data_IF_494726991379
#
_entry.id   IF_494726991379
#
_cell.length_a   1.000
_cell.length_b   1.000
_cell.length_c   1.000
_cell.angle_alpha   90.00
_cell.angle_beta   90.00
_cell.angle_gamma   90.00
#
_symmetry.space_group_name_H-M   'P 1'
#
loop_
_entity.id
_entity.type
_entity.pdbx_description
1 polymer ?
#
# COMPACT_ATOMS: atom_id res chain seq x y z
N UNK A 1 24.91 -33.00 -66.54
CA UNK A 1 24.93 -32.61 -65.12
C UNK A 1 24.79 -31.50 -65.07
N UNK A 2 23.52 -31.21 -64.36
CA UNK A 2 22.32 -30.12 -63.94
C UNK A 2 22.89 -29.88 -62.52
N UNK A 3 23.17 -28.99 -62.14
CA UNK A 3 23.08 -28.43 -60.33
C UNK A 3 22.11 -27.65 -60.12
N UNK A 4 21.56 -28.39 -59.28
CA UNK A 4 20.64 -27.24 -58.77
C UNK A 4 20.94 -26.34 -57.56
N UNK A 5 20.42 -25.51 -57.72
CA UNK A 5 21.22 -24.46 -56.56
C UNK A 5 19.52 -23.99 -55.37
N UNK A 6 20.23 -24.35 -54.30
CA UNK A 6 18.78 -24.38 -53.04
C UNK A 6 19.27 -23.22 -52.51
N UNK A 7 18.24 -22.42 -53.18
CA UNK A 7 18.31 -20.85 -52.19
C UNK A 7 17.19 -21.21 -50.78
N UNK A 8 18.44 -21.02 -49.92
CA UNK A 8 17.55 -20.66 -48.41
C UNK A 8 17.27 -19.62 -47.81
N UNK A 9 16.32 -19.35 -47.74
CA UNK A 9 15.61 -18.31 -47.30
C UNK A 9 15.93 -18.01 -45.88
N UNK A 10 16.55 -17.41 -45.19
CA UNK A 10 16.92 -16.82 -43.69
C UNK A 10 15.50 -16.45 -43.24
N UNK A 11 14.34 -16.22 -43.25
CA UNK A 11 13.06 -15.41 -42.40
C UNK A 11 13.86 -14.92 -41.07
N UNK A 12 13.97 -13.64 -40.86
CA UNK A 12 14.62 -12.81 -39.21
C UNK A 12 12.86 -12.92 -38.99
N UNK A 13 12.77 -13.19 -37.63
CA UNK A 13 11.69 -12.76 -36.41
C UNK A 13 12.30 -11.52 -35.82
N UNK A 14 11.91 -10.39 -36.10
CA UNK A 14 11.97 -9.36 -34.77
C UNK A 14 11.00 -9.60 -33.91
N UNK A 15 11.65 -9.99 -33.08
CA UNK A 15 10.98 -9.86 -31.84
C UNK A 15 10.60 -8.40 -31.19
N UNK A 16 9.53 -8.04 -31.48
CA UNK A 16 9.10 -6.19 -30.88
C UNK A 16 9.18 -6.69 -29.58
N UNK A 17 10.33 -6.35 -28.44
CA UNK A 17 10.29 -6.02 -27.08
C UNK A 17 8.87 -5.18 -27.18
N UNK A 18 7.57 -5.07 -26.96
CA UNK A 18 6.64 -4.37 -25.88
C UNK A 18 7.29 -3.93 -24.84
N UNK A 19 7.79 -2.97 -24.74
CA UNK A 19 7.69 -2.00 -23.23
C UNK A 19 6.70 -2.50 -22.76
N UNK A 20 6.38 -2.63 -21.53
CA UNK A 20 4.78 -2.82 -20.66
C UNK A 20 5.62 -1.99 -20.35
N UNK A 21 4.87 -0.42 -20.47
CA UNK A 21 5.15 1.00 -19.68
C UNK A 21 4.39 0.57 -17.87
N UNK A 22 5.68 0.57 -17.36
CA UNK A 22 5.30 0.40 -15.21
C UNK A 22 4.03 1.04 -15.50
N UNK A 23 3.08 0.24 -15.09
CA UNK A 23 1.60 0.75 -14.31
C UNK A 23 2.25 1.32 -13.22
N UNK A 24 2.53 2.91 -12.93
CA UNK A 24 2.84 3.83 -11.63
C UNK A 24 1.99 3.34 -10.59
N UNK A 25 2.54 2.80 -9.65
CA UNK A 25 1.60 2.22 -8.44
C UNK A 25 1.99 0.73 -8.18
N UNK A 26 2.00 0.75 -6.69
CA UNK A 26 2.31 -0.68 -6.00
C UNK A 26 0.98 -1.19 -6.69
N UNK A 27 0.94 -2.69 -6.95
CA UNK A 27 -0.45 -3.14 -6.76
C UNK A 27 -0.49 -3.70 -5.40
N UNK A 28 -2.08 -3.91 -5.39
CA UNK A 28 -2.86 -4.09 -4.04
C UNK A 28 -2.13 -6.09 -4.19
N UNK A 29 -2.30 -6.42 -3.03
CA UNK A 29 -1.74 -8.15 -2.76
C UNK A 29 -3.17 -8.42 -2.70
N UNK A 30 -2.72 -10.02 -3.39
CA UNK A 30 -4.35 -10.69 -3.32
C UNK A 30 -4.72 -11.43 -1.91
N UNK A 31 -3.50 -11.22 -1.40
CA UNK A 31 -4.00 -11.87 0.08
C UNK A 31 -3.26 -10.89 1.24
N UNK A 32 -4.12 -11.32 2.48
CA UNK A 32 -3.14 -10.53 3.32
C UNK A 32 -2.67 -11.63 4.32
N UNK A 33 -1.61 -11.64 4.05
CA UNK A 33 -0.20 -12.45 4.75
C UNK A 33 0.68 -11.80 5.48
N UNK A 34 0.97 -12.22 6.72
CA UNK A 34 2.52 -11.95 7.15
C UNK A 34 4.24 -11.76 6.22
N UNK A 35 3.98 -12.32 5.62
CA UNK A 35 5.31 -11.81 4.17
C UNK A 35 4.48 -10.39 3.37
N UNK A 36 3.32 -10.18 3.20
CA UNK A 36 2.87 -8.76 2.85
C UNK A 36 3.43 -7.10 4.04
N UNK A 37 2.97 -7.88 5.25
CA UNK A 37 3.51 -7.03 6.50
C UNK A 37 5.43 -6.96 7.03
N UNK A 38 5.44 -7.70 5.99
CA UNK A 38 7.57 -7.81 6.70
C UNK A 38 7.70 -7.04 7.15
N UNK A 39 8.18 -5.97 5.97
CA UNK A 39 8.49 -4.33 6.08
C UNK A 39 8.40 -3.82 7.61
N UNK A 40 6.88 -3.60 7.73
CA UNK A 40 6.52 -3.05 8.78
C UNK A 40 6.52 -4.10 10.25
N UNK A 41 6.65 -5.24 10.15
CA UNK A 41 7.28 -6.04 11.17
C UNK A 41 8.72 -5.68 11.48
N UNK A 42 9.42 -5.66 10.34
CA UNK A 42 11.25 -5.39 10.97
C UNK A 42 10.81 -3.89 11.85
N UNK A 43 10.49 -3.20 10.83
CA UNK A 43 10.62 -1.51 11.50
C UNK A 43 9.91 -1.63 13.55
N UNK A 44 8.91 -2.22 13.69
CA UNK A 44 8.86 -2.20 14.90
C UNK A 44 9.37 -2.84 15.43
N UNK A 45 9.72 -4.12 15.08
CA UNK A 45 11.03 -5.15 15.78
C UNK A 45 12.27 -4.03 15.91
N UNK A 46 12.88 -3.24 15.02
CA UNK A 46 13.95 -2.24 14.88
C UNK A 46 13.36 -1.40 16.18
N UNK A 47 12.62 -0.73 16.58
CA UNK A 47 12.09 0.24 17.27
C UNK A 47 12.54 1.94 16.57
N UNK A 48 12.64 2.00 15.22
CA UNK A 48 12.53 2.59 14.18
C UNK A 48 11.53 3.80 14.72
N UNK A 49 12.10 4.90 15.00
CA UNK A 49 11.47 6.28 15.56
C UNK A 49 11.03 7.07 14.40
N UNK A 50 12.24 6.92 13.28
CA UNK A 50 11.49 7.75 11.86
C UNK A 50 10.46 7.40 10.65
N UNK A 51 10.36 8.09 10.38
CA UNK A 51 9.13 7.95 9.22
C UNK A 51 9.65 7.43 8.43
N UNK A 52 8.99 6.03 7.56
CA UNK A 52 9.77 5.60 6.77
C UNK A 52 8.34 5.41 5.15
N UNK A 53 8.83 5.81 4.41
CA UNK A 53 8.17 5.84 3.38
C UNK A 53 8.29 4.03 2.30
N UNK A 54 6.66 4.13 1.78
CA UNK A 54 6.99 2.78 1.38
C UNK A 54 6.49 2.07 1.77
N UNK A 55 6.13 1.55 2.83
CA UNK A 55 5.78 0.74 3.75
C UNK A 55 4.08 0.28 3.48
N UNK A 56 3.96 -1.00 3.29
CA UNK A 56 2.60 -2.30 3.05
C UNK A 56 2.39 -2.84 4.24
N UNK A 57 1.03 -2.75 4.14
CA UNK A 57 0.26 -3.04 5.42
C UNK A 57 -0.81 -3.39 5.27
N UNK A 58 -1.09 -4.94 5.71
CA UNK A 58 -2.49 -5.39 5.62
C UNK A 58 -3.30 -6.17 6.99
N UNK A 59 -4.31 -6.00 7.16
CA UNK A 59 -5.08 -6.71 8.57
C UNK A 59 -6.49 -6.48 8.28
N UNK A 60 -6.90 -6.96 9.28
CA UNK A 60 -8.46 -6.75 9.98
C UNK A 60 -8.67 -5.75 10.94
N UNK A 61 -9.95 -4.70 10.54
CA UNK A 61 -10.09 -4.01 11.75
C UNK A 61 -10.56 -4.55 13.14
N UNK A 62 -10.05 -4.00 14.42
CA UNK A 62 -10.32 -4.40 15.17
C UNK A 62 -11.58 -3.72 16.33
N UNK A 63 -12.43 -3.00 15.17
CA UNK A 63 -13.28 -1.65 15.85
C UNK A 63 -13.67 -1.06 14.07
N UNK A 64 -14.68 -0.07 14.41
CA UNK A 64 -15.45 0.73 13.70
C UNK A 64 -14.20 2.00 13.17
N UNK A 65 -14.24 2.20 11.88
CA UNK A 65 -13.31 4.07 12.06
C UNK A 65 -13.48 5.13 12.62
N UNK A 66 -13.01 5.19 13.36
CA UNK A 66 -13.04 6.72 14.04
C UNK A 66 -12.36 8.12 13.24
N UNK A 67 -13.60 9.32 13.66
CA UNK A 67 -13.11 10.57 13.39
C UNK A 67 -12.33 11.52 14.16
N UNK A 68 -11.15 11.49 13.86
CA UNK A 68 -10.17 12.84 13.93
C UNK A 68 -10.34 13.69 13.83
N UNK A 69 -11.06 15.10 14.49
CA UNK A 69 -11.31 16.56 14.05
C UNK A 69 -10.44 17.07 14.27
N UNK A 70 -10.16 17.83 13.05
CA UNK A 70 -9.51 19.12 12.76
C UNK A 70 -8.43 18.78 12.67
N UNK A 71 -7.39 20.10 12.43
CA UNK A 71 -6.02 20.13 11.60
C UNK A 71 -5.83 20.77 10.50
N UNK A 72 -4.69 21.66 10.05
CA UNK A 72 -4.19 21.92 8.92
C UNK A 72 -4.81 21.69 7.81
N UNK A 73 -5.08 20.05 7.79
CA UNK A 73 -5.11 19.19 6.89
C UNK A 73 -6.82 18.59 6.53
N UNK A 74 -7.38 19.33 7.75
CA UNK A 74 -8.95 18.74 7.41
C UNK A 74 -8.83 16.96 8.86
N UNK A 75 -10.42 16.69 8.62
CA UNK A 75 -10.67 15.37 9.11
C UNK A 75 -10.49 14.18 8.89
N UNK A 76 -9.79 13.54 9.73
CA UNK A 76 -8.57 12.27 9.59
C UNK A 76 -9.55 10.68 9.71
N UNK A 77 -9.31 9.71 9.42
CA UNK A 77 -10.28 8.60 9.93
C UNK A 77 -9.69 7.57 10.26
N UNK A 78 -9.18 7.25 11.43
CA UNK A 78 -8.47 6.15 12.10
C UNK A 78 -8.82 4.73 12.11
N UNK A 79 -7.98 4.10 11.45
CA UNK A 79 -8.16 2.51 10.71
C UNK A 79 -7.47 1.92 11.94
N UNK A 80 -8.34 0.92 13.20
CA UNK A 80 -7.38 -0.14 13.79
C UNK A 80 -7.64 -1.40 13.16
N UNK A 81 -6.32 -1.48 13.24
CA UNK A 81 -6.11 -2.94 12.67
C UNK A 81 -5.09 -3.77 13.51
N UNK A 82 -5.41 -5.13 13.20
CA UNK A 82 -4.95 -6.25 14.29
C UNK A 82 -4.27 -7.05 12.73
N UNK A 83 -3.16 -7.02 12.57
CA UNK A 83 -2.23 -7.37 11.38
C UNK A 83 -1.22 -8.93 11.88
N UNK A 84 -0.98 -9.57 10.70
CA UNK A 84 -0.81 -10.87 10.36
C UNK A 84 0.53 -10.58 10.55
N UNK A 85 1.87 -11.38 11.49
CA UNK A 85 3.20 -11.42 11.40
C UNK A 85 3.25 -12.45 11.60
N UNK A 86 5.38 -12.64 11.29
CA UNK A 86 5.51 -14.17 11.73
C UNK A 86 5.40 -14.77 12.89
N UNK A 87 5.74 -16.48 12.77
CA UNK A 87 5.73 -17.67 13.88
C UNK A 87 3.82 -17.57 14.38
N UNK A 88 2.85 -16.67 13.76
CA UNK A 88 1.33 -16.67 14.03
C UNK A 88 0.76 -15.56 15.29
N UNK A 89 2.08 -14.70 15.21
CA UNK A 89 2.06 -13.31 15.90
C UNK A 89 1.12 -12.43 14.95
N UNK A 90 0.58 -11.31 16.28
CA UNK A 90 -0.07 -10.43 15.92
C UNK A 90 0.14 -8.87 16.20
N UNK A 91 0.08 -7.98 15.67
CA UNK A 91 -0.04 -6.66 16.21
C UNK A 91 -1.02 -5.48 16.34
N UNK A 92 -1.38 -4.87 16.80
CA UNK A 92 -1.96 -3.66 16.63
C UNK A 92 -1.28 -2.13 15.83
N UNK A 93 -2.03 -1.75 14.77
CA UNK A 93 -1.38 -0.80 13.53
C UNK A 93 -2.88 0.15 13.63
N UNK A 94 -2.36 1.35 13.51
CA UNK A 94 -3.48 2.77 13.15
C UNK A 94 -3.19 3.22 11.46
N UNK A 95 -4.50 2.78 10.57
CA UNK A 95 -3.74 3.12 9.32
C UNK A 95 -4.66 4.90 9.31
N UNK A 96 -3.88 5.87 9.32
CA UNK A 96 -4.64 6.74 8.95
C UNK A 96 -5.10 7.69 7.61
N UNK A 97 -6.38 8.02 7.32
CA UNK A 97 -6.65 8.44 6.05
C UNK A 97 -6.84 10.26 6.09
N UNK A 98 -6.77 10.72 5.25
CA UNK A 98 -7.26 12.20 5.08
C UNK A 98 -8.61 12.83 4.45
N UNK A 99 -9.98 13.17 4.87
CA UNK A 99 -10.99 12.90 4.43
C UNK A 99 -10.87 13.85 2.97
N UNK A 100 -9.90 15.03 3.04
CA UNK A 100 -10.07 16.06 2.01
C UNK A 100 -8.96 15.24 0.43
N UNK A 101 -7.75 14.62 1.15
CA UNK A 101 -7.08 13.92 -0.19
C UNK A 101 -7.83 12.58 -0.37
N UNK A 102 -8.02 11.83 0.29
CA UNK A 102 -8.59 10.51 0.03
C UNK A 102 -9.76 10.09 -0.18
N UNK A 103 -10.44 11.72 0.67
CA UNK A 103 -12.26 11.27 0.61
C UNK A 103 -12.56 10.49 1.65
N UNK A 104 -13.65 10.63 2.50
CA UNK A 104 -14.10 9.98 3.33
C UNK A 104 -13.69 8.51 3.64
N UNK A 105 -13.07 7.66 4.15
CA UNK A 105 -12.92 6.15 4.38
C UNK A 105 -13.22 5.49 5.40
N UNK A 106 -14.43 4.88 5.36
CA UNK A 106 -15.34 4.50 6.65
C UNK A 106 -14.76 2.88 6.49
N UNK A 107 -14.56 2.09 7.56
CA UNK A 107 -14.54 0.58 7.79
C UNK A 107 -15.21 0.66 8.88
N UNK A 108 -16.19 -0.86 8.62
CA UNK A 108 -16.64 -1.54 9.71
C UNK A 108 -15.58 -2.76 11.04
N UNK A 109 -16.00 -2.57 12.20
CA UNK A 109 -15.07 -3.77 12.70
C UNK A 109 -15.51 -5.17 11.88
N UNK A 110 -14.30 -5.71 11.86
CA UNK A 110 -13.92 -6.81 10.10
C UNK A 110 -13.45 -6.59 8.69
N UNK A 111 -13.71 -5.24 8.70
CA UNK A 111 -13.20 -5.72 7.39
C UNK A 111 -11.57 -5.13 6.72
N UNK A 112 -11.54 -6.63 5.78
CA UNK A 112 -9.93 -6.28 5.52
C UNK A 112 -9.68 -5.10 4.88
N UNK A 113 -8.36 -4.82 5.14
CA UNK A 113 -8.18 -3.40 5.31
C UNK A 113 -6.52 -3.82 4.42
N UNK A 114 -6.37 -3.05 3.41
CA UNK A 114 -4.72 -3.26 3.02
C UNK A 114 -4.26 -1.58 2.81
N UNK A 115 -3.33 -1.20 3.17
CA UNK A 115 -2.75 0.28 2.65
C UNK A 115 -0.99 0.25 2.41
N UNK A 116 -0.76 1.56 1.46
CA UNK A 116 0.63 1.43 1.10
C UNK A 116 0.66 3.39 1.36
N UNK A 117 1.77 3.60 2.29
CA UNK A 117 2.29 4.75 2.60
C UNK A 117 2.89 4.70 3.79
N UNK A 118 2.78 5.82 4.74
CA UNK A 118 4.49 6.48 5.32
C UNK A 118 4.13 5.35 7.04
N UNK A 119 5.15 5.01 7.30
CA UNK A 119 4.89 4.46 8.61
C UNK A 119 5.33 5.86 9.27
N UNK A 120 4.99 5.78 10.47
CA UNK A 120 5.15 6.42 11.88
C UNK A 120 5.48 5.22 13.00
N UNK A 121 5.98 5.52 13.74
CA UNK A 121 6.13 5.38 14.67
C UNK A 121 4.61 6.10 16.27
N UNK A 122 4.80 5.16 16.74
CA UNK A 122 3.78 5.72 17.79
C UNK A 122 3.73 5.87 19.17
N UNK A 123 3.74 7.00 19.70
CA UNK A 123 3.51 7.66 20.84
C UNK A 123 2.82 6.76 22.13
N UNK A 124 3.23 7.09 23.01
CA UNK A 124 2.49 6.21 24.65
C UNK A 124 0.90 6.84 24.38
N UNK A 125 0.74 7.80 23.80
CA UNK A 125 -0.48 8.18 23.68
C UNK A 125 -1.77 7.54 23.06
N UNK A 126 -0.85 7.04 21.95
CA UNK A 126 -1.43 6.09 21.18
C UNK A 126 -1.61 4.91 21.21
N UNK A 127 -1.67 4.38 22.33
CA UNK A 127 -1.49 2.79 23.08
C UNK A 127 -2.77 2.53 22.65
N UNK A 128 -3.32 1.08 22.19
CA UNK A 128 -2.30 -0.10 21.86
C UNK A 128 -1.95 0.04 20.63
N UNK A 129 -1.78 0.91 19.91
CA UNK A 129 -1.02 0.59 18.41
C UNK A 129 0.55 1.03 18.83
N UNK A 130 0.90 -0.02 18.11
CA UNK A 130 2.63 0.17 18.21
C UNK A 130 3.27 0.34 16.89
N UNK A 131 2.16 0.79 16.15
CA UNK A 131 2.94 1.67 14.75
C UNK A 131 1.57 2.28 13.92
N UNK A 132 1.85 3.38 13.24
CA UNK A 132 0.56 3.25 11.89
C UNK A 132 1.29 3.85 10.87
N UNK A 133 0.37 3.69 9.76
CA UNK A 133 0.48 4.40 8.53
C UNK A 133 -0.30 5.33 7.85
N UNK A 134 0.34 6.18 7.29
CA UNK A 134 -0.17 7.46 6.91
C UNK A 134 0.37 7.92 5.51
N UNK A 135 -0.09 9.01 4.83
CA UNK A 135 0.00 9.47 3.46
C UNK A 135 -0.16 8.07 2.46
N UNK A 136 -1.43 8.00 2.69
CA UNK A 136 -1.81 6.89 2.12
C UNK A 136 -2.98 7.66 0.93
N UNK A 137 -2.69 8.06 0.31
CA UNK A 137 -3.29 9.07 -0.60
C UNK A 137 -2.41 9.40 -1.85
N UNK A 138 -2.76 9.62 -3.34
CA UNK A 138 -1.86 10.22 -3.89
C UNK A 138 -0.67 11.19 -3.54
N UNK A 139 0.53 10.88 -4.70
CA UNK A 139 1.54 12.04 -4.26
C UNK A 139 0.98 13.41 -4.31
N UNK A 140 1.91 14.21 -3.48
CA UNK A 140 1.34 15.64 -3.34
C UNK A 140 2.69 16.36 -4.34
N UNK A 141 3.92 15.65 -5.03
CA UNK A 141 4.62 16.00 -5.19
C UNK A 141 5.46 15.02 -6.18
N UNK A 142 6.20 15.71 -7.57
CA UNK A 142 6.90 14.56 -8.10
C UNK A 142 7.85 13.92 -7.13
N UNK A 143 8.47 12.25 -7.72
CA UNK A 143 9.31 11.72 -6.98
C UNK A 143 8.90 11.04 -5.91
N UNK A 144 7.98 11.16 -5.49
CA UNK A 144 6.74 10.08 -4.35
C UNK A 144 5.92 9.36 -5.18
N UNK A 145 5.80 7.92 -4.06
CA UNK A 145 4.68 7.19 -5.02
C UNK A 145 3.60 7.47 -4.58
N UNK A 146 2.42 7.44 -5.14
CA UNK A 146 0.94 6.98 -4.70
C UNK A 146 0.78 6.16 -3.63
N UNK A 147 0.27 6.80 -2.48
CA UNK A 147 -0.47 5.97 -1.05
C UNK A 147 -1.44 5.40 -1.57
N UNK A 148 -1.82 4.46 -1.10
CA UNK A 148 -3.77 4.01 -1.25
C UNK A 148 -3.83 3.28 0.00
N UNK A 149 -5.09 3.11 0.15
CA UNK A 149 -6.26 2.51 0.74
C UNK A 149 -7.53 1.47 0.44
N UNK A 150 -6.87 0.01 0.70
CA UNK A 150 -8.24 -0.63 0.11
C UNK A 150 -9.17 -0.88 1.89
N UNK A 151 -10.16 -0.99 1.41
CA UNK A 151 -11.20 -1.30 2.61
C UNK A 151 -12.18 -2.38 1.53
N UNK A 152 -12.46 -3.90 2.60
CA UNK A 152 -13.22 -4.57 1.48
C UNK A 152 -13.39 -4.64 0.06
N UNK A 153 -12.02 -4.75 -0.25
CA UNK A 153 -12.10 -4.47 -1.98
C UNK A 153 -12.14 -3.25 -2.64
N UNK A 154 -12.84 -2.12 -1.88
CA UNK A 154 -12.50 -0.70 -2.46
C UNK A 154 -11.56 -0.05 -1.90
N UNK A 155 -10.94 0.52 -3.57
CA UNK A 155 -9.78 1.40 -3.24
C UNK A 155 -10.28 2.99 -3.08
N UNK A 156 -9.05 3.89 -2.05
CA UNK A 156 -9.17 5.50 -2.23
C UNK A 156 -7.13 5.64 -2.37
N UNK A 157 -7.58 6.90 -2.93
CA UNK A 157 -8.52 7.69 -2.95
C UNK A 157 -8.60 7.00 -4.35
N UNK A 158 -10.23 7.34 -4.64
CA UNK A 158 -11.38 6.88 -5.72
C UNK A 158 -10.74 7.48 -7.69
N UNK A 159 -10.30 8.57 -7.15
CA UNK A 159 -9.78 9.55 -8.37
C UNK A 159 -8.19 8.69 -9.26
N UNK A 160 -7.89 9.07 -10.26
CA UNK A 160 -6.73 8.46 -10.60
C UNK A 160 -5.66 9.86 -9.92
N UNK A 161 -4.00 9.45 -9.91
CA UNK A 161 -3.70 10.30 -9.42
C UNK A 161 -3.01 10.87 -10.68
N UNK A 162 -2.09 11.88 -10.51
CA UNK A 162 -1.69 12.85 -11.42
C UNK A 162 -0.43 12.88 -11.83
N UNK A 163 0.43 12.12 -10.84
CA UNK A 163 1.77 11.99 -10.84
C UNK A 163 2.58 11.40 -11.77
#
# INVERSE_FOLDING_TARGET
MRSFFVSVLAASLLASAACAASARGVPVPSACTAAVNARLSALIAGDDAGPVDNVMVCGTTIGPSRVQRGGPHGDHQLLPLRIPLDGGRTALVEVVTNDSLDGRVTAPRGAAVFAYGQYFHTSLRQRPFVAGIHDVHCATHRGADDGWVVVNGTKFPQRSCAF
#
